data_IF_673366590431
#
_entry.id   IF_673366590431
#
_cell.length_a   1.000
_cell.length_b   1.000
_cell.length_c   1.000
_cell.angle_alpha   90.00
_cell.angle_beta   90.00
_cell.angle_gamma   90.00
#
_symmetry.space_group_name_H-M   'P 1'
#
loop_
_entity.id
_entity.type
_entity.pdbx_description
1 polymer ?
#
# COMPACT_ATOMS: atom_id res chain seq x y z
N UNK A 1 -3.89 20.84 10.74
CA UNK A 1 -3.37 21.37 9.73
C UNK A 1 -2.72 19.98 9.13
N UNK A 2 -2.58 19.67 8.58
CA UNK A 2 -2.39 18.59 7.38
C UNK A 2 -0.81 18.41 6.74
N UNK A 3 0.30 18.09 7.22
CA UNK A 3 1.48 18.34 6.48
C UNK A 3 1.84 16.73 5.83
N UNK A 4 2.38 16.99 4.34
CA UNK A 4 2.66 15.44 3.49
C UNK A 4 4.01 15.44 3.64
N UNK A 5 4.77 14.29 3.61
CA UNK A 5 6.15 13.85 3.05
C UNK A 5 6.19 12.41 2.50
N UNK A 6 7.27 12.54 1.51
CA UNK A 6 7.67 11.63 1.36
C UNK A 6 8.92 10.80 1.64
N UNK A 7 8.44 9.81 2.58
CA UNK A 7 10.03 9.42 3.04
C UNK A 7 10.75 8.03 2.72
N UNK A 8 11.59 7.80 2.48
CA UNK A 8 12.23 7.34 1.94
C UNK A 8 13.01 6.09 3.44
N UNK A 9 11.92 4.75 3.34
CA UNK A 9 13.04 3.71 4.09
C UNK A 9 13.66 3.21 3.95
N UNK A 10 14.32 2.38 4.48
CA UNK A 10 15.49 1.34 4.12
C UNK A 10 15.58 0.53 2.66
N UNK A 11 14.31 0.12 2.64
CA UNK A 11 13.82 -0.86 1.51
C UNK A 11 12.44 -0.41 0.61
N UNK A 12 12.08 0.56 1.50
CA UNK A 12 10.64 0.99 0.11
C UNK A 12 10.51 2.52 0.95
N UNK A 13 9.99 3.16 -0.40
CA UNK A 13 9.31 4.64 0.00
C UNK A 13 7.94 4.37 0.49
N UNK A 14 7.50 5.47 1.33
CA UNK A 14 6.24 5.61 2.06
C UNK A 14 5.88 6.98 2.15
N UNK A 15 4.18 7.49 2.09
CA UNK A 15 4.23 8.79 2.35
C UNK A 15 3.82 8.92 3.70
N UNK A 16 4.25 10.02 4.53
CA UNK A 16 3.56 10.37 5.76
C UNK A 16 2.42 11.69 5.57
N UNK A 17 1.35 11.15 6.28
CA UNK A 17 0.40 12.11 6.60
C UNK A 17 0.29 12.72 7.76
N UNK A 18 0.69 13.95 8.19
CA UNK A 18 1.03 14.27 9.42
C UNK A 18 -0.31 15.25 10.12
N UNK A 19 -1.07 14.37 11.03
CA UNK A 19 -2.32 15.88 11.18
C UNK A 19 -1.93 16.41 12.71
N UNK A 20 -1.92 17.69 12.53
CA UNK A 20 -1.45 18.57 13.80
C UNK A 20 -2.89 19.27 14.67
N UNK A 21 -3.33 19.25 15.39
CA UNK A 21 -4.00 19.39 16.43
C UNK A 21 -3.87 20.42 17.18
N UNK A 22 -4.91 21.77 16.95
CA UNK A 22 -4.85 22.69 18.33
C UNK A 22 -4.81 22.40 19.92
N UNK A 23 -5.05 21.87 20.47
CA UNK A 23 -4.50 20.48 21.53
C UNK A 23 -4.28 19.59 21.78
N UNK A 24 -3.76 18.82 22.55
CA UNK A 24 -3.53 17.77 22.98
C UNK A 24 -4.87 17.04 23.27
N UNK A 25 -5.02 15.81 22.97
CA UNK A 25 -6.28 15.12 22.87
C UNK A 25 -6.03 13.23 23.13
N UNK A 26 -6.91 12.66 24.00
CA UNK A 26 -6.51 11.29 24.08
C UNK A 26 -6.05 10.93 22.93
N UNK A 27 -5.24 9.66 22.71
CA UNK A 27 -5.40 8.45 21.25
C UNK A 27 -6.76 7.87 21.27
N UNK A 28 -7.39 7.77 21.79
CA UNK A 28 -8.74 6.90 21.59
C UNK A 28 -9.47 8.22 20.57
N UNK A 29 -9.50 9.43 21.25
CA UNK A 29 -10.31 10.10 19.89
C UNK A 29 -9.88 10.64 19.07
N UNK A 30 -8.76 10.94 18.75
CA UNK A 30 -7.90 10.71 17.43
C UNK A 30 -8.09 9.90 16.66
N UNK A 31 -7.99 8.74 17.53
CA UNK A 31 -8.31 7.45 15.92
C UNK A 31 -9.28 7.03 15.78
N UNK A 32 -10.40 7.84 15.74
CA UNK A 32 -11.90 8.08 15.33
C UNK A 32 -11.60 8.93 14.21
N UNK A 33 -11.18 10.03 14.68
CA UNK A 33 -10.86 10.89 13.34
C UNK A 33 -9.53 10.30 12.41
N UNK A 34 -8.60 9.27 12.52
CA UNK A 34 -7.82 8.13 11.53
C UNK A 34 -8.62 7.39 10.40
N UNK A 35 -9.13 6.95 10.78
CA UNK A 35 -10.84 6.59 10.11
C UNK A 35 -11.16 7.33 8.78
N UNK A 36 -11.61 8.86 9.31
CA UNK A 36 -12.23 9.09 8.19
C UNK A 36 -10.78 9.58 7.32
N UNK A 37 -9.61 10.25 7.78
CA UNK A 37 -8.55 10.38 7.31
C UNK A 37 -7.85 9.03 6.65
N UNK A 38 -7.89 8.04 6.72
CA UNK A 38 -7.96 6.44 6.03
C UNK A 38 -8.54 7.05 4.86
N UNK A 39 -9.94 6.84 4.44
CA UNK A 39 -10.93 7.26 3.71
C UNK A 39 -10.45 8.28 2.13
N UNK A 40 -10.33 9.88 2.92
CA UNK A 40 -9.68 10.89 2.26
C UNK A 40 -8.34 10.57 1.65
N UNK A 41 -7.02 9.89 2.35
CA UNK A 41 -6.05 9.66 1.94
C UNK A 41 -6.18 8.55 0.53
N UNK A 42 -7.25 7.62 0.68
CA UNK A 42 -7.44 6.55 -0.19
C UNK A 42 -8.35 7.47 -1.66
N UNK A 43 -9.27 8.17 -1.25
CA UNK A 43 -9.69 8.91 -2.70
C UNK A 43 -8.92 9.47 -2.70
N UNK A 44 -7.72 10.34 -2.65
CA UNK A 44 -6.34 10.56 -3.42
C UNK A 44 -5.91 10.41 -3.78
N UNK A 45 -5.42 8.86 -3.45
CA UNK A 45 -4.87 8.38 -4.16
C UNK A 45 -5.50 7.65 -5.44
N UNK A 46 -6.76 7.66 -5.75
CA UNK A 46 -7.86 7.19 -6.79
C UNK A 46 -8.16 5.54 -6.53
N UNK A 47 -8.39 5.59 -5.02
CA UNK A 47 -8.94 3.93 -4.47
C UNK A 47 -9.51 4.09 -3.38
N UNK A 48 -10.17 2.58 -3.50
CA UNK A 48 -10.66 2.53 -2.33
C UNK A 48 -10.54 1.71 -0.89
N UNK A 49 -10.48 2.74 0.47
CA UNK A 49 -10.64 1.98 1.13
C UNK A 49 -10.79 0.81 1.45
N UNK A 50 -10.47 -0.61 1.97
CA UNK A 50 -10.79 -1.74 2.82
C UNK A 50 -10.25 -1.86 3.87
N UNK A 51 -11.45 -1.48 4.88
CA UNK A 51 -10.85 -1.14 6.28
C UNK A 51 -10.47 -2.37 7.31
N UNK A 52 -9.30 -1.87 7.96
CA UNK A 52 -9.70 -2.83 9.57
C UNK A 52 -9.48 -2.22 11.02
N UNK A 53 -9.82 -3.27 11.50
CA UNK A 53 -10.24 -3.20 13.00
C UNK A 53 -8.95 -3.04 13.88
N UNK A 54 -7.43 -3.90 13.26
CA UNK A 54 -6.85 -3.85 13.92
C UNK A 54 -5.14 -3.00 14.17
N UNK A 55 -5.35 -2.34 14.95
CA UNK A 55 -3.98 -1.14 15.16
C UNK A 55 -3.06 -2.02 15.29
N UNK A 56 -1.99 -1.18 14.89
CA UNK A 56 -2.09 0.42 14.23
C UNK A 56 -2.21 0.55 12.44
N UNK A 57 -3.01 -0.81 11.52
CA UNK A 57 -3.49 -0.91 10.88
C UNK A 57 -5.15 -0.30 10.62
N UNK A 58 -5.11 0.70 9.71
CA UNK A 58 -6.45 1.40 9.50
C UNK A 58 -6.77 0.36 8.10
N UNK A 59 -6.71 0.39 7.00
CA UNK A 59 -6.90 -0.68 6.27
C UNK A 59 -5.94 -0.63 5.30
N UNK A 60 -6.75 -1.36 4.03
CA UNK A 60 -5.95 -0.79 2.83
C UNK A 60 -6.48 -0.75 1.79
N UNK A 61 -5.62 0.41 1.03
CA UNK A 61 -6.22 1.25 -0.30
C UNK A 61 -6.08 -0.03 -1.62
N UNK A 62 -6.43 0.06 -2.32
CA UNK A 62 -6.87 -0.37 -3.17
C UNK A 62 -7.13 0.42 -4.43
N UNK A 63 -5.82 0.48 -4.75
CA UNK A 63 -5.71 2.01 -6.08
C UNK A 63 -6.35 1.71 -7.23
N UNK A 64 -6.89 1.96 -8.32
CA UNK A 64 -7.01 1.88 -9.50
C UNK A 64 -5.54 2.27 -9.95
N UNK A 65 -5.28 1.14 -10.84
CA UNK A 65 -3.79 1.53 -12.00
C UNK A 65 -4.41 0.53 -13.47
N UNK A 66 -4.81 1.47 -14.41
CA UNK A 66 -5.47 1.28 -15.52
C UNK A 66 -6.30 -0.36 -15.30
N UNK A 67 -7.12 -0.37 -14.62
CA UNK A 67 -8.18 -1.28 -14.32
C UNK A 67 -7.79 -2.31 -13.67
N UNK A 68 -6.29 -2.62 -13.07
CA UNK A 68 -5.96 -3.30 -12.60
C UNK A 68 -5.56 -2.44 -10.95
N UNK A 69 -5.32 -3.87 -9.29
CA UNK A 69 -4.89 -2.87 -8.37
C UNK A 69 -3.79 -3.14 -7.80
N UNK A 70 -3.31 -1.35 -7.34
CA UNK A 70 -1.79 -1.21 -6.52
C UNK A 70 -2.56 -1.55 -5.20
N UNK A 71 -1.49 -2.02 -4.15
CA UNK A 71 -2.36 -1.96 -3.12
C UNK A 71 -1.31 -1.47 -2.14
N UNK A 72 -1.61 -0.57 -1.38
CA UNK A 72 -1.19 0.32 -0.19
C UNK A 72 -1.69 -0.28 1.14
N UNK A 73 -1.23 -0.26 2.28
CA UNK A 73 -1.51 -0.45 3.51
C UNK A 73 -1.38 1.59 4.26
N UNK A 74 -2.88 1.51 4.78
CA UNK A 74 -2.67 2.40 5.69
C UNK A 74 -3.01 2.67 7.06
N UNK A 75 -1.76 3.06 7.52
CA UNK A 75 -1.40 2.37 9.62
C UNK A 75 -1.01 3.43 9.40
N UNK A 76 -1.45 4.01 11.36
CA UNK A 76 -0.98 4.55 12.19
C UNK A 76 0.92 4.60 12.19
N UNK A 77 1.78 5.28 12.05
CA UNK A 77 2.95 5.45 12.07
C UNK A 77 3.74 6.42 13.07
N UNK A 78 2.91 7.23 13.65
CA UNK A 78 3.10 7.60 14.80
C UNK A 78 1.53 8.43 15.74
N UNK A 79 1.64 7.94 16.93
CA UNK A 79 2.68 7.59 18.19
C UNK A 79 3.51 6.31 17.62
N UNK A 80 2.01 5.42 17.36
CA UNK A 80 2.44 4.13 17.23
C UNK A 80 3.10 3.66 15.74
N UNK A 81 3.83 3.10 15.70
CA UNK A 81 4.68 2.43 14.43
C UNK A 81 4.91 0.80 15.23
N UNK A 82 4.73 0.52 13.58
CA UNK A 82 4.83 -1.28 13.84
C UNK A 82 6.28 -1.61 13.62
N UNK A 83 6.44 -3.30 14.08
CA UNK A 83 5.00 -3.95 15.14
C UNK A 83 4.40 -3.77 16.25
N UNK A 84 3.62 -3.72 15.86
CA UNK A 84 2.86 -3.80 17.36
C UNK A 84 2.20 -5.03 18.22
N UNK A 85 2.72 -5.35 19.51
CA UNK A 85 1.47 -6.38 19.82
C UNK A 85 0.15 -5.30 20.38
N UNK A 86 -0.67 -5.78 21.59
CA UNK A 86 -1.71 -5.49 21.89
C UNK A 86 -0.79 -4.70 22.59
N UNK A 87 -1.79 -3.26 22.32
CA UNK A 87 -1.54 -1.56 22.61
C UNK A 87 -2.10 -1.78 23.96
N UNK A 88 -0.84 -1.11 25.32
CA UNK A 88 -1.67 -1.30 26.32
C UNK A 88 -2.89 -0.50 26.43
N UNK A 89 -3.90 -0.65 27.60
CA UNK A 89 -4.72 -0.01 27.79
C UNK A 89 -4.68 1.68 27.89
N UNK A 90 -3.50 1.51 28.44
CA UNK A 90 -3.29 2.72 29.14
C UNK A 90 -2.74 3.80 27.87
N UNK A 91 -2.38 3.36 26.76
CA UNK A 91 -2.00 4.38 25.19
C UNK A 91 -3.41 4.82 24.51
N UNK A 92 -4.62 4.92 24.79
CA UNK A 92 -5.59 4.84 24.89
C UNK A 92 -5.91 6.28 25.40
N UNK A 93 -5.50 6.50 26.72
CA UNK A 93 -5.67 7.90 27.41
C UNK A 93 -4.47 8.94 27.22
N UNK A 94 -3.37 8.18 27.16
CA UNK A 94 -2.04 9.03 26.48
C UNK A 94 -2.69 9.96 25.41
N UNK A 95 -2.13 11.59 25.74
CA UNK A 95 -2.63 12.91 24.72
C UNK A 95 -1.17 12.95 23.90
N UNK A 96 -1.60 13.68 23.05
CA UNK A 96 -0.60 13.94 21.77
C UNK A 96 -1.95 15.17 21.15
N UNK A 97 -0.48 16.11 20.64
CA UNK A 97 -1.18 16.99 19.96
C UNK A 97 -1.08 16.97 18.03
N UNK A 98 -0.51 15.82 18.02
CA UNK A 98 -0.50 14.82 16.51
C UNK A 98 -0.58 13.22 16.34
N UNK A 99 -0.77 13.05 15.14
CA UNK A 99 -0.95 12.23 14.89
C UNK A 99 0.00 11.81 13.45
N UNK A 100 0.36 10.65 13.04
CA UNK A 100 0.55 10.60 11.69
C UNK A 100 0.15 9.10 10.97
N UNK A 101 -0.31 9.03 9.78
CA UNK A 101 -0.77 8.03 8.67
C UNK A 101 0.24 7.95 7.80
N UNK A 102 0.69 6.71 7.75
CA UNK A 102 1.49 6.25 6.72
C UNK A 102 1.17 5.16 5.27
N UNK A 103 1.32 5.97 4.38
CA UNK A 103 0.67 4.83 3.15
C UNK A 103 1.91 4.38 2.61
N UNK A 104 1.95 2.73 2.68
CA UNK A 104 3.32 1.71 2.50
C UNK A 104 2.81 1.02 1.37
N UNK A 105 3.42 0.95 0.03
CA UNK A 105 2.74 -0.42 -0.65
C UNK A 105 3.11 -1.43 -0.21
N UNK A 106 2.12 -2.51 -0.46
CA UNK A 106 2.33 -3.67 0.09
C UNK A 106 2.41 -5.23 -0.94
N UNK A 107 2.62 -5.95 -0.97
CA UNK A 107 2.59 -7.24 -1.73
C UNK A 107 1.37 -7.68 -2.10
N UNK A 108 0.90 -7.93 -3.18
CA UNK A 108 -0.41 -8.61 -3.94
C UNK A 108 -0.65 -9.99 -3.50
N UNK A 109 -0.32 -10.40 -1.84
CA UNK A 109 -0.16 -11.57 -1.16
C UNK A 109 -2.05 -12.25 -1.29
N UNK A 110 -2.45 -13.34 -1.74
CA UNK A 110 -3.55 -14.12 -2.19
C UNK A 110 -3.85 -14.08 -3.27
N UNK A 111 -5.10 -14.93 -3.98
CA UNK A 111 -5.70 -14.65 -5.05
C UNK A 111 -6.23 -13.96 -6.27
N UNK A 112 -5.70 -13.19 -6.81
CA UNK A 112 -6.37 -11.78 -7.63
C UNK A 112 -8.01 -12.83 -7.82
N UNK A 113 -9.24 -11.64 -7.27
CA UNK A 113 -10.86 -11.64 -8.13
C UNK A 113 -10.54 -11.69 -9.44
N UNK A 114 -9.64 -11.38 -9.87
CA UNK A 114 -9.95 -10.49 -11.75
C UNK A 114 -8.43 -10.67 -12.06
N UNK A 115 -8.54 -10.46 -13.67
CA UNK A 115 -7.54 -9.70 -14.30
C UNK A 115 -7.63 -8.13 -15.18
N UNK A 116 -7.24 -7.60 -15.09
CA UNK A 116 -6.88 -6.70 -16.30
C UNK A 116 -5.86 -7.18 -17.23
N UNK A 117 -6.23 -6.96 -19.04
CA UNK A 117 -5.67 -7.75 -19.68
C UNK A 117 -5.24 -6.92 -21.01
N UNK A 118 -4.42 -6.61 -21.32
CA UNK A 118 -3.51 -5.83 -22.31
C UNK A 118 -3.05 -6.69 -23.44
N UNK A 119 -3.32 -6.33 -24.66
CA UNK A 119 -2.69 -6.83 -26.04
C UNK A 119 -1.40 -5.53 -25.89
N UNK A 120 0.19 -6.17 -26.15
CA UNK A 120 0.80 -5.45 -26.62
C UNK A 120 1.48 -5.34 -27.36
N UNK A 121 2.51 -5.04 -27.86
CA UNK A 121 3.59 -5.26 -29.04
C UNK A 121 4.71 -6.57 -28.03
N UNK A 122 5.11 -6.01 -26.92
CA UNK A 122 5.77 -6.51 -25.97
C UNK A 122 5.65 -5.64 -24.60
N UNK A 123 6.64 -6.52 -23.78
CA UNK A 123 6.31 -6.49 -22.44
C UNK A 123 7.30 -4.93 -22.31
N UNK A 124 7.82 -4.10 -22.94
CA UNK A 124 8.73 -3.17 -22.87
C UNK A 124 8.16 -1.79 -23.18
N UNK A 125 7.32 -2.14 -24.22
CA UNK A 125 6.13 -1.57 -24.78
C UNK A 125 4.81 -0.91 -23.85
N UNK A 126 4.24 -1.81 -22.90
CA UNK A 126 3.66 -1.45 -21.72
C UNK A 126 3.31 -0.70 -21.21
N UNK A 127 4.28 -0.39 -20.08
CA UNK A 127 4.87 0.67 -19.19
C UNK A 127 6.54 0.43 -18.93
N UNK A 128 6.90 1.68 -18.14
CA UNK A 128 8.25 1.51 -17.24
C UNK A 128 8.14 0.35 -16.25
N UNK A 129 7.72 -0.71 -16.51
CA UNK A 129 7.73 -1.89 -15.17
C UNK A 129 8.81 -2.75 -15.38
N UNK A 130 8.77 -3.27 -14.29
CA UNK A 130 10.02 -4.25 -14.26
C UNK A 130 9.30 -5.69 -13.83
N UNK A 131 9.07 -6.56 -14.68
CA UNK A 131 9.32 -8.13 -14.61
C UNK A 131 9.88 -8.35 -13.37
N UNK A 132 9.13 -9.51 -12.27
CA UNK A 132 9.58 -10.02 -11.76
C UNK A 132 8.84 -11.40 -11.48
N UNK A 133 9.21 -12.70 -12.00
CA UNK A 133 8.82 -13.84 -11.82
C UNK A 133 7.27 -13.90 -11.95
N UNK A 134 6.09 -13.65 -11.14
CA UNK A 134 4.71 -13.59 -11.12
C UNK A 134 4.44 -12.01 -10.75
N UNK A 135 5.56 -10.94 -10.65
CA UNK A 135 5.32 -9.77 -10.28
C UNK A 135 5.67 -8.95 -11.55
N UNK A 136 4.72 -7.46 -11.74
CA UNK A 136 5.51 -6.25 -12.35
C UNK A 136 6.11 -4.79 -10.81
N UNK A 137 7.02 -4.33 -11.13
CA UNK A 137 7.09 -3.65 -10.39
C UNK A 137 6.64 -2.50 -10.86
N UNK A 138 5.76 -1.14 -10.31
CA UNK A 138 4.72 -0.28 -11.11
C UNK A 138 5.86 1.41 -9.94
N UNK A 139 5.86 2.29 -10.56
CA UNK A 139 6.70 3.12 -9.89
C UNK A 139 5.03 4.16 -10.16
N UNK A 140 4.33 4.52 -9.27
CA UNK A 140 3.02 5.47 -9.21
C UNK A 140 3.05 6.55 -8.17
N UNK A 141 2.98 7.95 -8.25
CA UNK A 141 2.80 8.96 -7.81
C UNK A 141 4.53 8.71 -6.84
N UNK A 142 5.59 8.57 -7.40
CA UNK A 142 7.24 8.36 -6.43
C UNK A 142 7.03 7.11 -5.88
N UNK A 143 6.15 6.03 -5.62
CA UNK A 143 6.42 4.53 -4.66
C UNK A 143 6.86 3.76 -5.91
N UNK A 144 6.77 2.76 -5.06
CA UNK A 144 7.12 1.75 -6.12
C UNK A 144 6.37 0.70 -5.50
N UNK A 145 5.04 0.09 -6.56
CA UNK A 145 4.11 -0.65 -6.15
C UNK A 145 4.54 -2.19 -7.03
N UNK A 146 3.99 -3.26 -6.05
CA UNK A 146 4.17 -4.76 -6.65
C UNK A 146 3.01 -4.82 -7.50
N UNK A 147 2.62 -5.47 -8.27
CA UNK A 147 1.04 -6.18 -9.25
C UNK A 147 1.84 -7.17 -9.33
N UNK A 148 0.55 -8.40 -9.02
CA UNK A 148 0.64 -9.28 -9.49
C UNK A 148 0.55 -9.85 -10.64
N UNK A 149 1.28 -10.32 -11.92
CA UNK A 149 1.25 -10.11 -13.68
C UNK A 149 1.41 -11.59 -13.95
N UNK A 150 1.07 -12.09 -14.49
CA UNK A 150 1.40 -12.90 -15.82
C UNK A 150 1.45 -12.77 -16.92
N UNK A 151 2.38 -13.02 -17.82
CA UNK A 151 2.60 -12.55 -19.38
C UNK A 151 2.43 -14.07 -20.12
N UNK A 152 1.47 -13.63 -21.34
CA UNK A 152 1.47 -14.82 -22.31
C UNK A 152 2.29 -14.46 -24.05
N UNK A 153 1.82 -15.06 -24.55
CA UNK A 153 1.87 -14.83 -26.14
C UNK A 153 0.37 -14.46 -26.54
N UNK A 154 0.06 -14.09 -27.28
CA UNK A 154 -1.18 -13.77 -28.14
C UNK A 154 -1.14 -14.02 -29.59
N UNK A 155 -1.93 -14.87 -29.37
CA UNK A 155 -1.88 -15.69 -30.69
C UNK A 155 -2.09 -15.25 -32.19
N UNK A 156 -2.44 -14.02 -32.01
CA UNK A 156 -2.32 -13.09 -33.33
C UNK A 156 -1.12 -12.00 -33.79
N UNK A 157 -0.26 -12.61 -32.30
CA UNK A 157 1.11 -12.11 -32.75
C UNK A 157 1.18 -10.76 -30.89
N UNK A 158 2.05 -10.71 -30.58
CA UNK A 158 2.53 -9.98 -29.67
C UNK A 158 2.33 -10.41 -28.55
N UNK A 159 2.27 -10.21 -26.76
CA UNK A 159 1.98 -10.62 -25.61
C UNK A 159 0.96 -9.67 -24.98
N UNK A 160 0.16 -11.12 -24.56
CA UNK A 160 -1.24 -10.24 -23.47
C UNK A 160 -0.75 -10.48 -21.72
N UNK A 161 -0.63 -9.08 -21.52
CA UNK A 161 -0.51 -9.21 -20.08
C UNK A 161 -1.35 -9.32 -19.23
N UNK A 162 -1.62 -9.93 -17.84
CA UNK A 162 -2.51 -10.02 -17.34
C UNK A 162 -2.15 -9.30 -15.80
N UNK A 163 -2.98 -8.56 -15.07
CA UNK A 163 -2.71 -7.70 -13.67
C UNK A 163 -3.86 -8.02 -13.02
N UNK A 164 -3.39 -8.29 -11.47
CA UNK A 164 -4.36 -8.69 -10.83
C UNK A 164 -5.46 -7.10 -10.64
N UNK A 165 -6.47 -8.11 -10.08
CA UNK A 165 -7.55 -7.06 -9.49
C UNK A 165 -7.85 -7.90 -8.49
N UNK A 166 -7.77 -7.02 -7.63
CA UNK A 166 -8.13 -7.35 -6.01
C UNK A 166 -9.00 -6.46 -5.06
N UNK A 167 -9.85 -7.19 -4.62
CA UNK A 167 -11.35 -6.79 -3.76
C UNK A 167 -10.42 -6.83 -1.92
N UNK A 168 -11.83 -6.47 -0.70
CA UNK A 168 -11.60 -6.45 0.35
C UNK A 168 -10.95 -8.04 1.10
N UNK A 169 -11.02 -8.74 0.24
CA UNK A 169 -11.54 -9.94 0.56
C UNK A 169 -10.80 -11.23 1.68
N UNK A 170 -9.05 -10.90 1.42
CA UNK A 170 -8.24 -11.72 1.53
C UNK A 170 -6.54 -10.96 2.08
N UNK A 171 -6.85 -9.54 1.99
CA UNK A 171 -5.39 -8.73 2.44
C UNK A 171 -4.91 -9.17 3.83
N UNK A 172 -3.89 -9.74 4.39
CA UNK A 172 -3.13 -9.55 5.34
C UNK A 172 -1.81 -8.53 5.16
N UNK A 173 -2.34 -7.34 5.44
CA UNK A 173 -1.49 -6.28 5.13
C UNK A 173 -0.03 -6.69 5.93
N UNK A 174 -0.37 -7.05 7.08
CA UNK A 174 1.40 -7.47 7.85
C UNK A 174 2.22 -8.45 6.75
N UNK A 175 1.62 -9.06 6.63
CA UNK A 175 2.56 -10.31 5.19
C UNK A 175 2.76 -9.77 4.20
N UNK A 176 1.45 -8.90 3.47
CA UNK A 176 1.73 -8.51 2.52
C UNK A 176 3.47 -7.52 2.28
N UNK A 177 3.17 -6.07 3.80
CA UNK A 177 4.35 -5.36 4.06
C UNK A 177 5.74 -6.38 3.78
N UNK A 178 6.09 -7.37 4.74
CA UNK A 178 7.18 -8.11 5.02
C UNK A 178 7.85 -8.55 3.56
N UNK A 179 6.47 -9.50 2.47
CA UNK A 179 7.13 -9.66 1.43
C UNK A 179 7.16 -8.47 0.42
N UNK A 180 6.54 -7.51 0.68
CA UNK A 180 7.29 -6.75 -0.35
C UNK A 180 8.33 -5.97 0.11
N UNK A 181 9.04 -5.93 1.36
CA UNK A 181 10.22 -5.59 1.34
C UNK A 181 11.14 -6.90 1.03
N UNK A 182 10.92 -7.97 1.44
CA UNK A 182 11.80 -8.59 0.98
C UNK A 182 12.10 -8.73 -0.78
N UNK A 183 11.26 -8.73 -1.82
CA UNK A 183 11.04 -8.79 -2.77
C UNK A 183 11.83 -7.35 -3.33
N UNK A 184 11.60 -6.25 -2.81
CA UNK A 184 12.32 -5.30 -3.15
C UNK A 184 14.18 -4.93 -2.79
N UNK A 185 14.13 -5.76 -1.55
CA UNK A 185 15.70 -6.11 -0.75
C UNK A 185 16.20 -7.02 -1.68
N UNK A 186 15.99 -7.45 -2.22
CA UNK A 186 17.10 -8.54 -3.71
C UNK A 186 17.51 -7.65 -4.46
N UNK A 187 17.80 -6.56 -4.33
CA UNK A 187 18.67 -5.69 -4.93
C UNK A 187 20.28 -5.82 -4.05
N UNK A 188 21.06 -7.18 -4.63
CA UNK A 188 21.99 -7.51 -3.78
C UNK A 188 22.63 -8.94 -3.63
N UNK A 189 22.46 -9.72 -4.88
CA UNK A 189 23.35 -10.86 -4.95
C UNK A 189 23.12 -11.24 -6.66
N UNK A 190 23.75 -10.45 -7.69
CA UNK A 190 24.29 -11.02 -8.68
C UNK A 190 25.60 -11.43 -8.48
N UNK A 191 25.83 -12.76 -8.04
CA UNK A 191 27.47 -12.99 -8.11
C UNK A 191 27.18 -13.92 -9.64
#
# INVERSE_FOLDING_TARGET
MVKRAYIQGVSQRRVRYTFIYSADRPLGELLEGAGAAAEEIASEWGGALCPSKSLPHLGVVLIDWRGASLLADVSLCFPLSRPLGPLPAEFASAKFDKISLCLEPIAPMGKPDGYAVWRVPDVKSWARITLRRNFAVVKHRGLYFLIRTRVEGDPLGGVRIFAGRYGCGSIDAAKALLEARRMLRRRGTIT
#
